data_IF_244724738813
#
_entry.id   IF_244724738813
#
_cell.length_a   1.000
_cell.length_b   1.000
_cell.length_c   1.000
_cell.angle_alpha   90.00
_cell.angle_beta   90.00
_cell.angle_gamma   90.00
#
_symmetry.space_group_name_H-M   'P 1'
#
loop_
_entity.id
_entity.type
_entity.pdbx_description
1 polymer ?
#
# COMPACT_ATOMS: atom_id res chain seq x y z
N UNK A 1 12.85 4.23 -58.24
CA UNK A 1 13.05 2.58 -56.96
C UNK A 1 11.37 2.34 -56.88
N UNK A 2 10.81 1.84 -56.92
CA UNK A 2 9.43 1.05 -56.57
C UNK A 2 8.97 0.95 -55.11
N UNK A 3 8.33 1.66 -54.34
CA UNK A 3 8.27 1.53 -52.56
C UNK A 3 8.06 -0.60 -53.06
N UNK A 4 8.45 -0.78 -52.43
CA UNK A 4 7.56 -2.35 -51.68
C UNK A 4 6.46 -2.08 -50.80
N UNK A 5 5.34 -2.50 -51.33
CA UNK A 5 4.55 -2.29 -50.33
C UNK A 5 4.85 -2.66 -48.63
N UNK A 6 4.71 -2.44 -47.81
CA UNK A 6 5.35 -3.01 -46.66
C UNK A 6 4.86 -4.17 -45.96
N UNK A 7 3.11 -4.44 -46.66
CA UNK A 7 2.58 -5.34 -46.35
C UNK A 7 3.28 -6.70 -46.80
N UNK A 8 4.13 -6.86 -47.36
CA UNK A 8 4.66 -7.67 -48.07
C UNK A 8 5.53 -8.58 -47.42
N UNK A 9 6.71 -7.90 -46.86
CA UNK A 9 7.74 -7.69 -46.23
C UNK A 9 7.41 -8.36 -44.56
N UNK A 10 6.37 -7.33 -44.19
CA UNK A 10 5.53 -8.40 -43.05
C UNK A 10 4.71 -9.95 -43.18
N UNK A 11 4.45 -10.39 -44.31
CA UNK A 11 3.98 -11.41 -44.23
C UNK A 11 4.94 -12.40 -44.84
N UNK A 12 6.04 -11.76 -45.03
CA UNK A 12 6.91 -12.59 -45.17
C UNK A 12 7.72 -13.33 -43.59
N UNK A 13 7.85 -11.79 -42.73
CA UNK A 13 8.22 -12.12 -41.54
C UNK A 13 7.04 -13.18 -40.73
N UNK A 14 5.77 -13.08 -40.84
CA UNK A 14 5.05 -13.65 -40.16
C UNK A 14 4.87 -15.53 -40.78
N UNK A 15 5.22 -15.75 -42.06
CA UNK A 15 5.39 -16.80 -42.42
C UNK A 15 6.90 -17.80 -42.18
N UNK A 16 7.67 -16.71 -41.44
CA UNK A 16 9.05 -17.20 -41.48
C UNK A 16 9.24 -16.99 -39.89
N UNK A 17 10.05 -16.09 -39.51
CA UNK A 17 10.63 -16.40 -38.06
C UNK A 17 9.11 -15.55 -37.26
N UNK A 18 8.26 -15.11 -36.99
CA UNK A 18 7.38 -14.79 -36.69
C UNK A 18 6.23 -15.81 -37.10
N UNK A 19 6.14 -16.98 -37.17
CA UNK A 19 5.08 -18.28 -37.23
C UNK A 19 5.39 -18.96 -35.45
N UNK A 20 6.69 -18.70 -34.74
CA UNK A 20 6.96 -19.37 -33.32
C UNK A 20 5.96 -18.45 -32.63
N UNK A 21 5.12 -17.54 -32.77
CA UNK A 21 4.38 -16.69 -32.21
C UNK A 21 2.59 -17.01 -32.27
N UNK A 22 2.47 -17.68 -33.45
CA UNK A 22 1.24 -17.70 -33.89
C UNK A 22 0.37 -18.28 -33.06
N UNK A 23 1.35 -19.61 -32.18
CA UNK A 23 0.61 -20.27 -31.51
C UNK A 23 1.09 -19.86 -29.86
N UNK A 24 0.20 -20.24 -28.11
CA UNK A 24 0.95 -19.54 -27.56
C UNK A 24 1.53 -20.93 -26.80
N UNK A 25 2.75 -20.79 -26.09
CA UNK A 25 3.47 -21.48 -25.46
C UNK A 25 2.95 -22.01 -24.39
N UNK A 26 3.66 -22.49 -23.90
CA UNK A 26 4.07 -22.73 -21.77
C UNK A 26 4.93 -21.95 -21.45
N UNK A 27 4.44 -20.78 -20.54
CA UNK A 27 5.50 -19.78 -20.09
C UNK A 27 5.24 -19.00 -21.41
N UNK A 28 6.06 -17.36 -20.95
CA UNK A 28 5.88 -16.47 -22.05
C UNK A 28 6.95 -16.46 -23.16
N UNK A 29 6.33 -16.35 -24.24
CA UNK A 29 7.18 -16.30 -25.36
C UNK A 29 7.14 -15.16 -25.89
N UNK A 30 8.36 -14.23 -25.39
CA UNK A 30 9.01 -13.20 -25.98
C UNK A 30 9.90 -12.89 -26.93
N UNK A 31 9.64 -11.56 -27.90
CA UNK A 31 10.62 -11.11 -28.74
C UNK A 31 11.84 -11.12 -28.65
N UNK A 32 12.09 -10.34 -27.08
CA UNK A 32 13.25 -10.18 -27.25
C UNK A 32 14.31 -11.90 -26.49
N UNK A 33 13.33 -12.68 -26.60
CA UNK A 33 14.13 -14.21 -25.95
C UNK A 33 13.68 -14.41 -24.20
N UNK A 34 14.03 -13.31 -23.56
CA UNK A 34 14.50 -13.01 -22.21
C UNK A 34 13.27 -12.01 -21.74
N UNK A 35 12.85 -10.92 -22.42
CA UNK A 35 12.62 -9.56 -22.20
C UNK A 35 11.44 -9.48 -23.20
N UNK A 36 10.38 -8.72 -22.88
CA UNK A 36 9.50 -9.00 -23.84
C UNK A 36 9.77 -7.64 -25.11
N UNK A 37 10.32 -6.59 -24.74
CA UNK A 37 11.19 -5.65 -25.77
C UNK A 37 12.33 -5.96 -25.93
N UNK A 38 12.85 -5.87 -27.03
CA UNK A 38 13.93 -6.40 -27.77
C UNK A 38 15.20 -4.99 -27.21
N UNK A 39 14.77 -3.70 -27.88
CA UNK A 39 15.17 -2.25 -27.51
C UNK A 39 14.89 -2.02 -25.73
N UNK A 40 14.40 -2.54 -24.89
CA UNK A 40 14.23 -1.74 -23.88
C UNK A 40 14.65 -3.56 -22.48
N UNK A 41 16.02 -3.49 -22.43
CA UNK A 41 16.48 -4.70 -21.61
C UNK A 41 16.04 -4.67 -20.03
N UNK A 42 15.76 -3.35 -19.69
CA UNK A 42 15.64 -3.11 -18.19
C UNK A 42 13.98 -3.73 -17.99
N UNK A 43 13.29 -3.30 -19.00
CA UNK A 43 11.77 -4.11 -18.46
C UNK A 43 11.52 -4.99 -18.13
N UNK A 44 11.95 -6.32 -17.29
CA UNK A 44 11.55 -7.50 -16.80
C UNK A 44 10.36 -7.69 -16.32
N UNK A 45 8.82 -8.01 -16.62
CA UNK A 45 7.95 -8.33 -16.01
C UNK A 45 8.08 -9.33 -15.00
N UNK A 46 7.93 -9.55 -13.51
CA UNK A 46 7.67 -10.73 -12.80
C UNK A 46 6.82 -11.16 -13.05
N UNK A 47 6.74 -12.66 -12.78
CA UNK A 47 5.41 -13.60 -13.21
C UNK A 47 4.29 -13.41 -12.41
N UNK A 48 2.96 -13.45 -12.70
CA UNK A 48 1.66 -12.98 -12.15
C UNK A 48 1.71 -14.44 -11.32
N UNK A 49 0.66 -13.74 -9.71
CA UNK A 49 0.49 -14.73 -8.71
C UNK A 49 -0.64 -15.63 -9.17
N UNK A 50 -0.51 -16.90 -9.01
CA UNK A 50 -1.31 -17.93 -9.51
C UNK A 50 -2.63 -17.55 -8.86
N UNK A 51 -4.15 -17.87 -9.80
CA UNK A 51 -5.13 -17.83 -9.12
C UNK A 51 -5.69 -18.84 -7.79
N UNK A 52 -4.73 -19.91 -7.40
CA UNK A 52 -4.96 -20.78 -6.44
C UNK A 52 -4.56 -20.25 -5.35
N UNK A 53 -3.25 -19.40 -5.58
CA UNK A 53 -2.87 -18.29 -4.26
C UNK A 53 -4.00 -17.02 -3.97
N UNK A 54 -3.90 -16.53 -5.01
CA UNK A 54 -5.02 -15.37 -4.53
C UNK A 54 -6.71 -15.59 -3.71
N UNK A 55 -7.00 -17.09 -4.37
CA UNK A 55 -7.68 -17.52 -3.69
C UNK A 55 -7.28 -18.21 -1.95
N UNK A 56 -6.48 -18.51 -1.94
CA UNK A 56 -6.05 -19.15 -0.84
C UNK A 56 -5.65 -17.77 0.13
N UNK A 57 -5.09 -16.58 -0.49
CA UNK A 57 -5.01 -15.19 0.28
C UNK A 57 -6.60 -14.53 0.67
N UNK A 58 -7.41 -14.50 -0.40
CA UNK A 58 -9.16 -14.32 0.06
C UNK A 58 -9.39 -14.99 1.40
N UNK A 59 -9.18 -16.82 1.36
CA UNK A 59 -10.33 -17.37 2.59
C UNK A 59 -9.20 -17.52 3.29
N UNK A 60 -8.32 -16.94 3.63
CA UNK A 60 -7.96 -16.28 4.76
C UNK A 60 -7.98 -15.71 5.13
N UNK A 61 -8.18 -14.54 4.81
CA UNK A 61 -8.89 -13.12 5.17
C UNK A 61 -10.23 -12.92 5.89
N UNK A 62 -11.02 -13.78 5.01
CA UNK A 62 -12.19 -14.47 5.34
C UNK A 62 -12.77 -14.97 6.66
N UNK A 63 -11.55 -15.68 6.85
CA UNK A 63 -11.64 -16.64 7.79
C UNK A 63 -11.68 -16.07 8.90
N UNK A 64 -10.45 -15.29 9.58
CA UNK A 64 -10.43 -14.39 10.52
C UNK A 64 -9.52 -12.83 10.13
N UNK A 65 -9.90 -11.63 9.42
CA UNK A 65 -9.92 -10.58 9.27
C UNK A 65 -8.76 -9.37 10.38
N UNK A 66 -9.21 -9.65 11.44
CA UNK A 66 -8.27 -9.90 12.90
C UNK A 66 -6.97 -10.35 12.95
N UNK A 67 -6.58 -11.43 12.61
CA UNK A 67 -5.75 -12.39 12.93
C UNK A 67 -4.94 -12.38 11.36
N UNK A 68 -5.31 -12.50 10.17
CA UNK A 68 -5.06 -12.25 9.21
C UNK A 68 -5.20 -11.39 8.06
N UNK A 69 -4.88 -9.78 8.87
CA UNK A 69 -4.58 -8.50 8.45
C UNK A 69 -3.90 -8.73 7.17
N UNK A 70 -4.33 -7.42 6.75
CA UNK A 70 -3.56 -7.36 5.17
C UNK A 70 -2.63 -7.18 5.40
N UNK A 71 -1.28 -6.95 6.26
CA UNK A 71 0.12 -6.66 6.72
C UNK A 71 0.38 -8.04 6.97
N UNK A 72 0.01 -9.03 7.67
CA UNK A 72 0.55 -10.18 8.12
C UNK A 72 0.17 -10.57 6.82
N UNK A 73 -0.69 -10.75 6.07
CA UNK A 73 -0.41 -11.46 4.45
C UNK A 73 0.05 -11.00 3.73
N UNK A 74 0.53 -9.75 3.08
CA UNK A 74 1.18 -9.31 2.78
C UNK A 74 3.11 -9.70 3.34
N UNK A 75 3.46 -9.63 3.89
CA UNK A 75 4.73 -10.59 4.67
C UNK A 75 4.76 -12.03 4.91
N UNK A 76 3.27 -12.64 4.88
CA UNK A 76 3.58 -14.02 4.85
C UNK A 76 3.56 -14.48 3.33
N UNK A 77 3.15 -13.88 2.23
CA UNK A 77 3.52 -14.40 1.08
C UNK A 77 4.27 -13.50 0.25
N UNK A 78 5.17 -12.41 0.89
CA UNK A 78 6.41 -11.58 -0.03
C UNK A 78 5.39 -10.58 -1.43
N UNK A 79 4.28 -10.50 -0.68
CA UNK A 79 3.74 -9.41 -1.87
C UNK A 79 3.21 -8.10 -1.38
N UNK A 80 3.25 -6.77 -1.64
CA UNK A 80 2.53 -5.51 -1.27
C UNK A 80 1.14 -5.78 -0.56
N UNK A 81 1.39 -4.70 -0.09
CA UNK A 81 -0.41 -4.48 0.83
C UNK A 81 -0.95 -3.82 -0.26
N UNK A 82 -0.13 -3.11 -1.35
CA UNK A 82 -1.72 -2.41 -2.00
C UNK A 82 -2.14 -4.00 -3.28
N UNK A 83 -0.97 -4.64 -3.28
CA UNK A 83 -1.25 -6.07 -4.39
C UNK A 83 -2.17 -6.83 -3.53
N UNK A 84 -1.99 -7.09 -2.10
CA UNK A 84 -3.27 -7.81 -1.05
C UNK A 84 -4.43 -7.15 -1.34
N UNK A 85 -4.61 -5.99 -0.93
CA UNK A 85 -6.10 -5.66 -1.06
C UNK A 85 -6.62 -5.28 -2.45
N UNK A 86 -6.12 -5.04 -3.48
CA UNK A 86 -6.21 -5.48 -4.74
C UNK A 86 -6.89 -7.18 -4.88
N UNK A 87 -5.88 -8.07 -4.61
CA UNK A 87 -6.81 -9.45 -4.61
C UNK A 87 -7.70 -9.70 -3.95
N UNK A 88 -8.08 -9.27 -2.64
CA UNK A 88 -8.85 -9.22 -1.81
C UNK A 88 -10.57 -8.26 -2.53
N UNK A 89 -10.54 -7.64 -2.97
CA UNK A 89 -11.11 -6.85 -3.78
C UNK A 89 -11.35 -7.57 -4.85
N UNK A 90 -10.82 -8.30 -5.66
CA UNK A 90 -11.07 -8.51 -6.88
C UNK A 90 -11.54 -9.92 -6.43
N UNK A 91 -10.93 -10.27 -5.95
CA UNK A 91 -12.17 -12.20 -5.46
C UNK A 91 -13.35 -11.82 -4.63
N UNK A 92 -13.79 -11.04 -4.13
CA UNK A 92 -14.77 -10.31 -3.37
C UNK A 92 -15.65 -10.40 -4.86
N UNK A 93 -15.50 -8.92 -5.73
CA UNK A 93 -15.83 -8.88 -7.06
C UNK A 93 -16.32 -10.75 -7.66
N UNK A 94 -15.74 -11.44 -8.18
CA UNK A 94 -15.57 -12.66 -8.45
C UNK A 94 -16.51 -13.44 -7.88
N UNK A 95 -16.63 -13.91 -6.26
CA UNK A 95 -17.84 -14.24 -5.72
C UNK A 95 -19.26 -13.68 -5.38
N UNK A 96 -19.25 -12.56 -6.09
CA UNK A 96 -20.22 -11.70 -6.28
C UNK A 96 -20.82 -12.12 -7.81
N UNK A 97 -20.13 -11.66 -8.71
CA UNK A 97 -20.28 -12.72 -10.05
C UNK A 97 -20.72 -13.92 -9.99
N UNK A 98 -20.14 -14.88 -9.51
CA UNK A 98 -20.44 -15.83 -9.40
C UNK A 98 -22.34 -15.98 -8.93
N UNK A 99 -22.96 -15.41 -8.33
CA UNK A 99 -24.17 -15.07 -8.36
C UNK A 99 -25.19 -14.91 -9.37
N UNK A 100 -24.66 -14.87 -10.89
CA UNK A 100 -25.38 -14.63 -11.78
C UNK A 100 -24.68 -14.06 -13.47
N UNK A 101 -23.49 -14.42 -12.87
CA UNK A 101 -22.73 -14.13 -14.63
C UNK A 101 -21.76 -15.45 -14.38
N UNK A 102 -21.23 -15.82 -15.75
CA UNK A 102 -20.40 -16.83 -15.93
C UNK A 102 -19.43 -16.57 -15.87
N UNK A 103 -17.97 -16.79 -15.13
CA UNK A 103 -16.60 -16.85 -14.86
C UNK A 103 -16.04 -17.62 -16.44
N UNK A 104 -15.19 -17.11 -17.00
CA UNK A 104 -14.45 -17.45 -17.91
C UNK A 104 -12.96 -18.09 -17.65
N UNK A 105 -13.13 -19.29 -16.96
CA UNK A 105 -12.33 -20.27 -16.17
C UNK A 105 -11.18 -20.57 -17.09
N UNK A 106 -11.79 -21.04 -18.49
CA UNK A 106 -10.98 -21.58 -19.74
C UNK A 106 -9.97 -20.39 -19.95
N UNK A 107 -10.29 -19.01 -20.03
CA UNK A 107 -9.57 -17.92 -20.77
C UNK A 107 -8.27 -17.86 -19.44
N UNK A 108 -9.07 -17.88 -18.02
CA UNK A 108 -7.95 -17.82 -16.88
C UNK A 108 -6.54 -18.92 -17.19
N UNK A 109 -7.34 -20.30 -17.14
CA UNK A 109 -6.21 -21.18 -17.28
C UNK A 109 -5.18 -21.57 -18.58
N UNK A 110 -5.53 -20.77 -19.58
CA UNK A 110 -4.87 -20.52 -20.63
C UNK A 110 -3.83 -19.35 -20.13
N UNK A 111 -4.16 -18.21 -19.66
CA UNK A 111 -3.21 -17.12 -19.64
C UNK A 111 -2.23 -17.61 -17.95
N UNK A 112 -3.04 -18.50 -17.51
CA UNK A 112 -1.54 -18.72 -16.46
C UNK A 112 -0.52 -19.56 -16.87
N UNK A 113 -1.18 -20.53 -17.67
CA UNK A 113 -0.01 -21.19 -18.78
C UNK A 113 0.59 -20.26 -19.59
N UNK A 114 0.30 -19.15 -20.23
CA UNK A 114 1.13 -18.35 -20.71
C UNK A 114 2.12 -17.07 -20.23
N UNK A 115 2.04 -17.27 -18.83
CA UNK A 115 2.43 -16.29 -18.19
C UNK A 115 3.60 -16.70 -17.09
N UNK A 116 3.20 -18.06 -17.54
CA UNK A 116 3.98 -18.88 -16.34
C UNK A 116 3.72 -18.38 -14.47
N UNK A 117 2.65 -18.34 -14.36
CA UNK A 117 2.02 -18.00 -12.82
C UNK A 117 3.14 -18.52 -11.92
N UNK A 118 3.26 -18.08 -10.60
CA UNK A 118 4.09 -18.71 -9.41
C UNK A 118 2.82 -18.76 -8.31
N UNK A 119 2.76 -19.80 -8.03
CA UNK A 119 2.48 -20.33 -6.82
C UNK A 119 3.47 -19.74 -5.73
N UNK A 120 2.73 -18.64 -4.84
CA UNK A 120 3.55 -18.70 -3.46
C UNK A 120 2.96 -19.17 -2.56
N UNK A 121 3.58 -19.80 -1.71
CA UNK A 121 4.10 -20.29 -0.27
C UNK A 121 4.08 -19.68 0.59
N UNK A 122 3.58 -19.58 1.84
CA UNK A 122 3.94 -18.89 3.60
C UNK A 122 5.66 -19.17 3.85
N UNK A 123 5.88 -17.89 3.63
CA UNK A 123 7.46 -17.79 4.22
C UNK A 123 8.61 -18.11 2.95
N UNK A 124 8.14 -18.26 2.00
CA UNK A 124 9.05 -17.97 1.00
C UNK A 124 8.73 -16.98 0.10
N UNK A 125 9.28 -16.54 0.15
CA UNK A 125 9.93 -14.99 -1.14
C UNK A 125 10.84 -15.22 -2.26
N UNK A 126 10.09 -15.23 -3.53
CA UNK A 126 11.03 -15.54 -4.22
C UNK A 126 11.92 -14.11 -4.42
N UNK A 127 13.10 -14.28 -5.52
CA UNK A 127 14.13 -13.48 -5.37
C UNK A 127 13.78 -11.64 -5.58
N UNK A 128 12.79 -12.20 -6.77
CA UNK A 128 12.37 -10.95 -7.78
C UNK A 128 11.35 -10.00 -7.30
N UNK A 129 11.07 -10.66 -5.65
CA UNK A 129 10.30 -9.98 -4.80
C UNK A 129 10.40 -9.71 -3.43
N UNK A 130 11.79 -8.75 -3.34
CA UNK A 130 12.30 -8.53 -2.28
C UNK A 130 12.26 -7.03 -1.79
N UNK A 131 12.48 -6.68 -3.49
CA UNK A 131 11.96 -5.19 -3.21
C UNK A 131 10.66 -4.55 -2.78
N UNK A 132 9.71 -5.69 -1.92
CA UNK A 132 8.50 -4.94 -2.04
C UNK A 132 8.31 -5.09 -0.62
N UNK A 133 9.13 -5.21 0.43
CA UNK A 133 9.14 -4.38 2.01
C UNK A 133 9.60 -2.72 1.23
N UNK A 134 10.19 -2.43 1.01
CA UNK A 134 10.98 -1.24 0.55
C UNK A 134 9.65 -0.06 0.04
N UNK A 135 9.42 -0.61 -1.27
CA UNK A 135 8.12 -0.18 -1.76
C UNK A 135 6.95 0.16 -0.62
N UNK A 136 6.33 -0.64 -0.18
CA UNK A 136 5.52 -0.74 1.20
C UNK A 136 5.70 0.34 1.78
N UNK A 137 6.98 0.65 2.83
CA UNK A 137 7.75 1.52 3.52
C UNK A 137 7.33 2.69 3.01
N UNK A 138 7.89 2.94 1.42
CA UNK A 138 7.81 4.46 0.66
C UNK A 138 6.37 4.81 0.53
N UNK A 139 5.55 4.18 0.31
CA UNK A 139 3.99 4.60 0.16
C UNK A 139 3.57 5.02 1.27
N UNK A 140 3.75 4.21 2.74
CA UNK A 140 3.22 4.99 3.95
C UNK A 140 3.80 5.83 4.37
N UNK A 141 5.20 6.41 4.00
CA UNK A 141 6.07 7.40 4.13
C UNK A 141 5.35 8.49 3.46
N UNK A 142 5.14 8.63 2.23
CA UNK A 142 4.47 9.72 1.30
C UNK A 142 2.86 9.99 1.27
N UNK A 143 2.24 8.88 2.44
CA UNK A 143 0.83 9.33 2.90
C UNK A 143 0.25 9.38 1.53
N UNK A 144 0.46 9.30 0.60
CA UNK A 144 -0.36 9.65 -0.78
C UNK A 144 -1.63 8.72 -0.70
N UNK A 145 -2.37 8.02 -0.04
CA UNK A 145 -3.28 7.71 -0.01
C UNK A 145 -4.72 7.79 -0.81
N UNK A 146 -3.94 9.25 -1.02
CA UNK A 146 -5.32 9.69 -1.99
C UNK A 146 -5.79 8.95 -3.28
N UNK A 147 -4.42 8.19 -3.77
CA UNK A 147 -4.60 7.53 -5.11
C UNK A 147 -5.13 5.79 -4.34
N UNK A 148 -5.00 5.49 -3.13
CA UNK A 148 -5.83 4.61 -2.76
C UNK A 148 -7.07 4.48 -2.47
N UNK A 149 -7.84 5.67 -2.27
CA UNK A 149 -9.27 5.94 -1.60
C UNK A 149 -10.04 6.97 -3.07
N UNK A 150 -8.91 7.45 -4.40
CA UNK A 150 -9.67 7.54 -5.39
C UNK A 150 -9.87 6.39 -6.59
N UNK A 151 -9.13 5.13 -6.35
CA UNK A 151 -9.08 3.85 -6.79
C UNK A 151 -10.63 3.25 -6.35
N UNK A 152 -10.71 3.75 -5.35
CA UNK A 152 -12.12 2.55 -4.77
C UNK A 152 -13.19 3.13 -5.41
N UNK A 153 -13.10 4.02 -6.67
CA UNK A 153 -14.92 4.50 -6.77
C UNK A 153 -14.31 4.29 -8.47
N UNK A 154 -12.95 4.17 -9.14
CA UNK A 154 -12.92 3.97 -10.57
C UNK A 154 -12.83 2.28 -10.52
N UNK A 155 -13.72 1.43 -10.16
CA UNK A 155 -13.67 -0.07 -10.32
C UNK A 155 -14.84 -0.42 -11.44
N UNK A 156 -14.49 -0.29 -12.58
CA UNK A 156 -15.05 -1.10 -13.82
C UNK A 156 -16.46 -2.13 -13.85
N UNK A 157 -17.53 -1.47 -12.93
CA UNK A 157 -19.19 -1.22 -13.16
C UNK A 157 -19.21 0.21 -12.98
N UNK A 158 -19.73 0.46 -14.15
CA UNK A 158 -20.61 1.82 -13.91
C UNK A 158 -21.64 2.09 -12.92
N UNK A 159 -21.23 2.09 -12.45
CA UNK A 159 -22.10 2.07 -10.61
C UNK A 159 -22.81 3.57 -10.69
N UNK A 160 -23.49 3.56 -11.04
CA UNK A 160 -23.97 5.60 -11.00
C UNK A 160 -23.89 5.80 -9.68
N UNK A 161 -23.65 7.22 -9.98
CA UNK A 161 -22.91 8.03 -8.53
C UNK A 161 -23.75 8.13 -7.46
N UNK A 162 -24.89 7.63 -6.90
CA UNK A 162 -25.55 7.19 -6.66
C UNK A 162 -25.51 5.74 -5.59
N UNK A 163 -25.12 4.97 -6.31
CA UNK A 163 -24.70 3.03 -5.93
C UNK A 163 -23.63 3.13 -5.17
N UNK A 164 -23.42 1.74 -4.09
CA UNK A 164 -22.01 2.24 -3.30
C UNK A 164 -21.63 0.51 -4.39
N UNK A 165 -20.10 0.87 -4.50
CA UNK A 165 -19.86 -0.53 -5.27
C UNK A 165 -19.75 -1.44 -4.26
N UNK A 166 -19.83 -2.85 -4.58
CA UNK A 166 -20.02 -4.00 -3.91
C UNK A 166 -18.48 -4.67 -3.69
N UNK A 167 -18.62 -4.28 -1.90
CA UNK A 167 -17.29 -4.61 -1.23
C UNK A 167 -18.11 -5.47 -0.12
N UNK A 168 -17.56 -7.02 -0.37
CA UNK A 168 -17.86 -7.35 0.99
C UNK A 168 -17.81 -6.35 2.54
N UNK A 169 -18.95 -6.50 3.19
CA UNK A 169 -19.41 -5.61 4.21
C UNK A 169 -17.92 -5.39 5.30
N UNK A 170 -17.30 -6.78 5.59
CA UNK A 170 -16.44 -7.16 6.72
C UNK A 170 -15.04 -6.04 5.85
N UNK A 171 -15.03 -6.29 4.80
CA UNK A 171 -13.63 -5.26 4.08
C UNK A 171 -14.06 -3.75 4.65
N UNK A 172 -15.38 -3.33 4.05
CA UNK A 172 -15.64 -1.90 4.39
C UNK A 172 -15.43 -1.71 6.11
N UNK A 173 -16.26 -2.64 6.96
CA UNK A 173 -15.56 -2.37 8.63
C UNK A 173 -14.44 -2.24 8.52
N UNK A 174 -13.48 -3.10 8.64
CA UNK A 174 -12.21 -3.21 8.86
C UNK A 174 -11.41 -1.91 8.08
N UNK A 175 -11.77 -1.61 7.30
CA UNK A 175 -11.69 -0.09 6.40
C UNK A 175 -11.79 1.20 7.69
N UNK A 176 -12.72 1.41 8.23
CA UNK A 176 -13.34 1.98 8.79
C UNK A 176 -12.57 2.17 10.19
N UNK A 177 -12.41 0.97 10.79
CA UNK A 177 -11.79 0.94 12.08
C UNK A 177 -10.50 1.46 11.56
N UNK A 178 -9.41 0.81 10.72
CA UNK A 178 -8.06 1.30 9.99
C UNK A 178 -8.49 2.60 9.94
N UNK A 179 -9.17 3.52 9.49
CA UNK A 179 -9.15 4.87 9.59
C UNK A 179 -9.24 5.55 10.42
N UNK A 180 -10.31 5.52 11.49
CA UNK A 180 -10.27 5.48 12.63
C UNK A 180 -9.22 5.73 13.62
N UNK A 181 -8.69 4.54 13.61
CA UNK A 181 -7.28 4.11 14.54
C UNK A 181 -6.35 5.23 14.14
N UNK A 182 -6.28 5.27 12.61
CA UNK A 182 -5.57 6.65 12.18
C UNK A 182 -5.74 7.74 12.09
N UNK A 183 -6.94 8.39 12.00
CA UNK A 183 -7.22 9.62 12.79
C UNK A 183 -7.46 10.09 14.03
N UNK A 184 -7.08 8.71 15.18
CA UNK A 184 -6.51 8.81 16.42
C UNK A 184 -5.14 8.89 16.36
N UNK A 185 -4.85 8.53 15.28
CA UNK A 185 -2.65 8.16 15.63
C UNK A 185 -2.41 9.61 14.90
N UNK A 186 -2.88 10.47 14.07
CA UNK A 186 -2.85 11.64 13.65
C UNK A 186 -3.36 12.75 14.37
N UNK A 187 -4.13 13.02 15.39
CA UNK A 187 -4.27 13.53 16.47
C UNK A 187 -3.24 13.76 17.63
N UNK A 188 -3.45 12.15 18.29
CA UNK A 188 -2.50 12.05 19.21
C UNK A 188 -1.16 12.50 18.92
N UNK A 189 -0.72 12.74 17.42
CA UNK A 189 0.44 13.10 16.92
C UNK A 189 0.42 14.48 17.04
N UNK A 190 -0.40 15.24 16.58
CA UNK A 190 -0.47 16.36 16.85
C UNK A 190 -1.39 16.77 17.79
N UNK A 191 -1.30 16.77 18.65
CA UNK A 191 -1.69 17.05 20.21
C UNK A 191 -0.42 18.16 21.07
N UNK A 192 -0.84 19.16 21.44
CA UNK A 192 0.56 20.04 21.38
C UNK A 192 1.12 19.63 23.24
N UNK A 193 0.33 18.80 23.84
CA UNK A 193 0.78 18.56 25.12
C UNK A 193 1.25 17.46 24.84
N UNK A 194 0.85 16.14 24.17
CA UNK A 194 2.04 15.01 23.67
C UNK A 194 3.20 16.13 22.59
N UNK A 195 3.82 17.01 22.03
CA UNK A 195 4.51 17.47 21.70
C UNK A 195 5.70 18.62 22.36
N UNK A 196 4.79 19.62 23.27
CA UNK A 196 5.54 20.17 23.70
C UNK A 196 5.91 19.58 25.71
N UNK A 197 4.64 18.96 26.57
CA UNK A 197 4.92 18.42 27.66
C UNK A 197 4.14 19.62 28.56
N UNK A 198 3.77 20.46 27.87
CA UNK A 198 3.28 21.75 28.38
C UNK A 198 1.68 21.95 27.86
N UNK A 199 0.01 22.50 29.09
CA UNK A 199 -0.77 22.14 28.51
C UNK A 199 -1.07 23.30 27.80
N UNK A 200 -1.37 23.64 26.51
CA UNK A 200 -1.80 24.86 25.91
C UNK A 200 -2.66 26.09 26.55
N UNK A 201 -2.01 26.69 26.59
CA UNK A 201 -3.01 28.37 27.16
C UNK A 201 -4.15 28.48 25.78
N UNK A 202 -5.24 28.10 26.59
CA UNK A 202 -6.68 28.46 26.20
C UNK A 202 -7.74 27.37 26.07
N UNK A 203 -6.82 25.70 25.78
CA UNK A 203 -7.96 24.89 25.87
C UNK A 203 -7.03 23.87 25.17
N UNK A 204 -7.15 22.66 24.81
CA UNK A 204 -6.45 21.69 23.91
C UNK A 204 -6.75 22.51 22.65
N UNK A 205 -5.26 22.13 22.22
CA UNK A 205 -4.60 22.87 20.59
C UNK A 205 -4.40 21.70 20.19
N UNK A 206 -4.68 21.97 18.85
CA UNK A 206 -3.94 20.74 17.95
C UNK A 206 -2.68 21.69 16.92
N UNK A 207 -1.66 20.69 16.94
CA UNK A 207 -0.87 21.82 15.67
C UNK A 207 -1.35 21.29 14.58
N UNK A 208 -1.46 22.10 13.47
CA UNK A 208 -1.41 22.35 12.08
C UNK A 208 0.14 22.10 11.70
N UNK A 209 -0.13 21.17 10.40
CA UNK A 209 0.87 20.92 9.66
C UNK A 209 1.37 21.92 8.95
N UNK A 210 2.10 23.03 9.04
CA UNK A 210 2.48 24.20 8.30
C UNK A 210 3.28 23.90 6.89
N UNK A 211 3.28 24.24 5.94
CA UNK A 211 3.48 24.36 4.75
C UNK A 211 5.23 24.10 4.75
N UNK A 212 5.76 23.77 3.55
CA UNK A 212 7.18 23.88 3.62
C UNK A 212 7.06 25.26 3.94
N UNK A 213 8.28 25.45 4.40
CA UNK A 213 9.22 27.15 4.78
C UNK A 213 10.29 26.58 3.24
N UNK A 214 9.70 27.40 2.24
CA UNK A 214 11.20 27.70 1.58
C UNK A 214 12.48 28.65 1.68
N UNK A 215 13.26 28.45 2.38
CA UNK A 215 14.26 28.78 2.57
C UNK A 215 15.41 30.17 1.17
N UNK A 216 14.91 31.09 1.07
CA UNK A 216 15.58 31.70 -0.25
C UNK A 216 16.86 30.72 -1.27
N UNK A 217 16.39 30.55 -2.01
CA UNK A 217 17.20 30.21 -3.42
C UNK A 217 17.63 31.53 -3.82
N UNK A 218 18.98 31.82 -3.90
CA UNK A 218 19.79 32.48 -4.60
C UNK A 218 19.47 32.26 -6.25
N UNK A 219 19.57 32.81 -7.30
CA UNK A 219 19.79 32.26 -8.54
C UNK A 219 20.44 31.66 -9.21
N UNK A 220 21.52 30.85 -8.59
CA UNK A 220 22.37 29.77 -8.43
C UNK A 220 22.86 28.73 -7.33
N UNK A 221 22.05 28.83 -6.36
CA UNK A 221 22.15 27.70 -5.27
C UNK A 221 20.59 26.96 -5.37
N UNK A 222 20.71 25.73 -5.23
CA UNK A 222 19.40 24.74 -4.95
C UNK A 222 18.60 25.24 -3.81
N UNK A 223 17.17 25.64 -3.64
CA UNK A 223 16.20 25.85 -2.68
C UNK A 223 16.63 24.84 -1.45
N UNK A 224 16.84 25.05 -0.24
CA UNK A 224 16.94 24.67 1.00
C UNK A 224 15.54 24.90 1.36
N UNK A 225 14.62 23.42 1.17
CA UNK A 225 13.08 23.67 1.94
C UNK A 225 13.09 22.98 3.14
N UNK A 226 12.82 23.63 4.76
CA UNK A 226 12.73 23.42 6.07
C UNK A 226 11.40 22.16 5.68
N UNK A 227 10.83 21.20 5.86
CA UNK A 227 9.52 20.52 6.15
C UNK A 227 9.39 20.45 7.66
N UNK A 228 8.67 21.29 8.41
CA UNK A 228 8.47 20.65 9.84
C UNK A 228 7.75 19.26 10.06
N UNK A 229 8.47 18.82 10.60
CA UNK A 229 7.78 17.26 10.74
C UNK A 229 6.86 17.01 12.03
N UNK A 230 7.11 18.10 12.96
CA UNK A 230 5.83 17.80 13.74
C UNK A 230 6.06 16.62 14.81
N UNK A 231 4.85 16.34 15.10
CA UNK A 231 5.10 14.51 15.54
C UNK A 231 5.43 13.24 14.73
N UNK A 232 5.65 13.67 13.71
CA UNK A 232 5.90 12.12 13.17
C UNK A 232 6.57 11.21 13.47
N UNK A 233 8.02 11.75 13.98
CA UNK A 233 8.70 10.79 14.40
C UNK A 233 8.31 10.55 16.22
N UNK A 234 7.16 10.90 17.24
CA UNK A 234 7.02 10.59 18.11
C UNK A 234 5.91 9.62 18.35
N UNK A 235 6.85 8.66 19.40
CA UNK A 235 6.49 7.38 19.77
C UNK A 235 5.20 7.50 20.72
N UNK A 236 3.86 7.70 20.73
CA UNK A 236 2.98 8.10 21.53
C UNK A 236 2.90 7.12 23.11
N UNK A 237 3.18 6.08 22.97
CA UNK A 237 2.94 5.22 24.30
C UNK A 237 4.59 5.88 24.77
N UNK A 238 5.73 5.68 24.65
CA UNK A 238 6.83 6.33 25.35
C UNK A 238 6.55 7.48 25.92
N UNK A 239 5.95 8.81 24.64
CA UNK A 239 5.77 10.08 25.33
C UNK A 239 4.89 10.13 26.50
N UNK A 240 3.55 9.50 26.25
CA UNK A 240 2.55 9.00 27.79
C UNK A 240 3.10 8.50 28.93
N UNK A 241 3.89 7.56 28.48
CA UNK A 241 5.02 6.91 29.82
C UNK A 241 6.24 8.00 30.59
N UNK A 242 6.56 8.83 29.91
CA UNK A 242 7.24 9.63 30.26
C UNK A 242 6.89 10.92 31.03
N UNK A 243 5.26 11.53 30.53
CA UNK A 243 4.71 12.26 31.15
C UNK A 243 4.56 11.87 32.41
N UNK A 244 3.75 10.51 32.44
CA UNK A 244 2.78 9.97 33.74
C UNK A 244 4.17 10.20 34.93
N UNK A 245 5.25 10.06 34.47
CA UNK A 245 6.96 9.47 35.27
C UNK A 245 7.32 11.18 35.84
N UNK A 246 7.05 12.30 34.80
CA UNK A 246 7.37 13.58 35.32
C UNK A 246 6.14 14.05 36.01
N UNK A 247 5.18 13.39 36.21
CA UNK A 247 3.97 14.18 36.84
C UNK A 247 4.35 13.45 38.41
N UNK A 248 4.48 11.99 38.81
CA UNK A 248 5.17 11.51 39.45
C UNK A 248 5.94 12.21 40.50
N UNK A 249 6.99 12.38 39.85
CA UNK A 249 8.09 12.87 40.50
C UNK A 249 7.63 14.79 40.43
N UNK A 250 7.09 15.36 40.08
CA UNK A 250 6.71 16.60 40.67
C UNK A 250 5.72 16.71 41.57
N UNK A 251 4.80 15.72 41.53
CA UNK A 251 3.87 15.06 42.97
C UNK A 251 4.91 14.92 44.54
N UNK A 252 5.39 14.08 43.99
CA UNK A 252 6.64 13.54 45.23
C UNK A 252 7.27 14.99 45.73
N UNK A 253 8.33 15.71 44.43
CA UNK A 253 8.87 17.18 44.74
C UNK A 253 7.95 17.72 45.71
N UNK A 254 6.73 17.90 45.72
CA UNK A 254 5.82 18.44 46.04
C UNK A 254 5.13 18.23 47.21
N UNK A 255 5.26 17.28 47.83
CA UNK A 255 4.86 16.19 48.91
C UNK A 255 6.34 16.96 49.98
N UNK A 256 7.58 16.60 49.56
CA UNK A 256 9.07 16.67 49.91
C UNK A 256 8.99 18.37 50.33
N UNK A 257 8.61 19.05 49.43
CA UNK A 257 8.17 20.69 49.95
C UNK A 257 7.19 20.95 50.80
N UNK A 258 6.39 20.66 51.02
CA UNK A 258 5.34 20.94 52.08
C UNK A 258 5.76 20.37 53.45
N UNK A 259 6.32 19.40 53.67
CA UNK A 259 6.86 18.70 54.50
C UNK A 259 8.10 19.25 55.02
N UNK A 260 8.73 19.71 54.33
CA UNK A 260 9.94 20.98 54.60
C UNK A 260 9.27 21.91 55.31
N UNK A 261 8.22 22.49 54.30
CA UNK A 261 7.73 23.94 55.10
C UNK A 261 7.10 23.51 56.42
N UNK A 262 6.22 22.47 56.51
CA UNK A 262 6.12 22.70 57.94
C UNK A 262 7.00 22.00 59.16
N UNK A 263 8.16 22.06 58.79
CA UNK A 263 9.21 21.93 59.58
C UNK A 263 9.75 22.64 60.28
N UNK A 264 9.16 24.09 59.59
CA UNK A 264 10.54 25.22 59.91
C UNK A 264 9.03 26.32 60.33
N UNK A 265 8.03 25.74 60.84
CA UNK A 265 6.91 26.30 62.15
C UNK A 265 7.10 25.50 63.34
#
# INVERSE_FOLDING_TARGET
>A
MPRKSVGNVADEWLKGPGLEFKSPTIGPNWLGKTHPFPLNPSFKPPPPISDKTKEAIYERYMSNPKMYNVRVLAVAYGISMKRVDAILRLKGMEKDWLKGKQLQTGFLAGMERMLNTTELAIGFVPESRRDVTDSDIQDQEEADDHARDRYQRLFWEPVADTEKPIVPTELEKAKEEAQAARQEAIEAKSDVKLLTGREPKGGPKTISREKPIVVSSGSDRPATVFKDVGGKFLDIDDRIRRLHEADRRKRAKAKARQERRSKVI
#
